data_IF_715467427626
#
_entry.id   IF_715467427626
#
_cell.length_a   1.000
_cell.length_b   1.000
_cell.length_c   1.000
_cell.angle_alpha   90.00
_cell.angle_beta   90.00
_cell.angle_gamma   90.00
#
_symmetry.space_group_name_H-M   'P 1'
#
loop_
_entity.id
_entity.type
_entity.pdbx_description
1 polymer ?
#
# COMPACT_ATOMS: atom_id res chain seq x y z
N UNK A 1 -7.81 -50.81 4.49
CA UNK A 1 -7.25 -49.87 3.99
C UNK A 1 -7.90 -49.18 3.13
N UNK A 2 -8.78 -48.54 3.69
CA UNK A 2 -9.12 -46.74 2.83
C UNK A 2 -8.93 -46.24 3.41
N UNK A 3 -8.06 -45.01 3.03
CA UNK A 3 -7.82 -43.67 3.87
C UNK A 3 -7.18 -42.87 2.60
N UNK A 4 -7.21 -42.54 1.55
CA UNK A 4 -7.24 -42.00 0.47
C UNK A 4 -7.73 -41.11 -0.92
N UNK A 5 -9.14 -41.26 -1.03
CA UNK A 5 -9.79 -40.00 -1.69
C UNK A 5 -10.27 -38.91 -1.34
N UNK A 6 -10.36 -38.34 0.06
CA UNK A 6 -10.69 -36.67 0.64
C UNK A 6 -9.20 -35.93 -0.18
N UNK A 7 -8.36 -36.19 -0.69
CA UNK A 7 -6.92 -35.17 -0.92
C UNK A 7 -7.43 -34.73 -2.03
N UNK A 8 -8.08 -36.17 -3.27
CA UNK A 8 -7.73 -36.31 -4.78
C UNK A 8 -8.85 -35.32 -5.45
N UNK A 9 -9.89 -35.22 -4.60
CA UNK A 9 -11.16 -34.13 -4.94
C UNK A 9 -10.80 -32.74 -4.67
N UNK A 10 -10.16 -32.34 -3.17
CA UNK A 10 -9.57 -31.43 -2.63
C UNK A 10 -8.88 -30.53 -3.97
N UNK A 11 -7.85 -31.93 -4.23
CA UNK A 11 -6.45 -31.65 -5.52
C UNK A 11 -7.31 -31.01 -6.24
N UNK A 12 -8.15 -31.77 -6.97
CA UNK A 12 -9.07 -31.42 -8.37
C UNK A 12 -9.48 -30.00 -8.58
N UNK A 13 -10.30 -30.09 -7.25
CA UNK A 13 -11.37 -28.59 -7.22
C UNK A 13 -10.02 -27.29 -7.41
N UNK A 14 -9.06 -27.25 -6.47
CA UNK A 14 -8.06 -26.46 -6.02
C UNK A 14 -7.25 -25.64 -7.25
N UNK A 15 -7.17 -27.29 -8.22
CA UNK A 15 -6.69 -26.94 -9.29
C UNK A 15 -7.91 -26.16 -10.53
N UNK A 16 -8.79 -26.42 -10.44
CA UNK A 16 -9.90 -25.64 -11.46
C UNK A 16 -9.63 -24.03 -11.05
N UNK A 17 -10.24 -24.07 -9.77
CA UNK A 17 -9.72 -22.56 -8.73
C UNK A 17 -8.70 -21.87 -9.47
N UNK A 18 -7.61 -22.17 -9.43
CA UNK A 18 -6.35 -21.36 -10.44
C UNK A 18 -6.70 -21.25 -11.42
N UNK A 19 -7.06 -22.07 -11.94
CA UNK A 19 -7.69 -21.83 -13.71
C UNK A 19 -8.61 -20.78 -14.09
N UNK A 20 -9.27 -21.06 -13.12
CA UNK A 20 -10.86 -19.79 -12.87
C UNK A 20 -10.07 -18.28 -12.79
N UNK A 21 -9.71 -18.76 -11.83
CA UNK A 21 -8.17 -17.64 -11.28
C UNK A 21 -7.64 -16.51 -12.74
N UNK A 22 -7.77 -17.10 -13.53
CA UNK A 22 -6.88 -16.60 -14.74
C UNK A 22 -7.49 -16.15 -15.46
N UNK A 23 -9.29 -16.42 -15.67
CA UNK A 23 -10.44 -15.64 -16.26
C UNK A 23 -10.36 -14.13 -16.04
N UNK A 24 -10.73 -13.25 -17.03
CA UNK A 24 -10.89 -11.70 -16.96
C UNK A 24 -12.30 -11.86 -15.87
N UNK A 25 -11.61 -11.06 -15.09
CA UNK A 25 -12.47 -10.60 -14.07
C UNK A 25 -13.99 -10.04 -14.55
N UNK A 26 -14.90 -10.49 -14.71
CA UNK A 26 -15.95 -9.90 -15.88
C UNK A 26 -17.62 -10.68 -15.09
N UNK A 27 -18.55 -9.89 -14.91
CA UNK A 27 -19.56 -10.66 -14.71
C UNK A 27 -20.56 -10.50 -15.97
N UNK A 28 -21.52 -11.31 -15.84
CA UNK A 28 -22.58 -12.33 -16.54
C UNK A 28 -23.02 -11.02 -17.63
N UNK A 29 -23.37 -9.50 -17.11
CA UNK A 29 -23.32 -8.37 -17.77
C UNK A 29 -22.65 -7.39 -18.52
N UNK A 30 -20.97 -7.79 -18.59
CA UNK A 30 -19.93 -7.67 -18.92
C UNK A 30 -19.39 -6.62 -18.55
N UNK A 31 -19.64 -6.50 -17.39
CA UNK A 31 -18.93 -5.41 -16.13
C UNK A 31 -17.92 -6.32 -15.46
N UNK A 32 -16.69 -5.19 -16.16
CA UNK A 32 -15.12 -5.74 -15.72
C UNK A 32 -14.97 -4.83 -13.94
N UNK A 33 -14.49 -6.26 -13.49
CA UNK A 33 -14.37 -4.90 -11.65
C UNK A 33 -12.70 -5.85 -11.55
N UNK A 34 -11.47 -4.60 -11.03
CA UNK A 34 -10.89 -4.90 -11.04
C UNK A 34 -10.53 -6.04 -9.62
N UNK A 35 -9.64 -7.32 -9.57
CA UNK A 35 -9.49 -7.95 -8.89
C UNK A 35 -8.03 -8.20 -8.31
N UNK A 36 -7.51 -6.83 -7.18
CA UNK A 36 -6.33 -6.72 -6.56
C UNK A 36 -6.29 -7.43 -5.26
N UNK A 37 -4.96 -7.59 -4.75
CA UNK A 37 -4.45 -7.94 -3.79
C UNK A 37 -4.28 -6.53 -3.05
N UNK A 38 -4.43 -7.33 -1.45
CA UNK A 38 -3.33 -6.60 0.12
C UNK A 38 -2.38 -7.16 0.51
N UNK A 39 -1.07 -6.35 0.69
CA UNK A 39 0.06 -6.84 0.89
C UNK A 39 0.57 -5.85 2.10
N UNK A 40 1.44 -6.76 2.84
CA UNK A 40 2.14 -5.62 4.01
C UNK A 40 3.64 -6.06 3.42
N UNK A 41 4.09 -6.72 2.55
CA UNK A 41 5.54 -7.51 2.14
C UNK A 41 5.22 -7.83 0.45
N UNK A 42 6.36 -6.95 -0.23
CA UNK A 42 7.29 -7.54 -1.33
C UNK A 42 7.58 -8.54 -2.05
N UNK A 43 7.99 -9.31 -0.96
CA UNK A 43 7.59 -11.03 -0.82
C UNK A 43 6.36 -11.86 -1.43
N UNK A 44 5.07 -11.22 -1.07
CA UNK A 44 4.17 -11.41 -1.37
C UNK A 44 3.45 -11.52 -3.14
N UNK A 45 4.22 -10.69 -3.51
CA UNK A 45 3.80 -9.89 -4.82
C UNK A 45 3.80 -11.11 -5.93
N UNK A 46 5.07 -12.00 -5.79
CA UNK A 46 5.51 -13.37 -6.57
C UNK A 46 3.96 -14.38 -6.34
N UNK A 47 3.65 -14.44 -5.34
CA UNK A 47 2.04 -15.42 -5.17
C UNK A 47 0.98 -14.71 -5.72
N UNK A 48 0.78 -13.50 -5.96
CA UNK A 48 -0.97 -12.23 -6.17
C UNK A 48 -0.64 -12.84 -8.07
N UNK A 49 0.71 -13.19 -8.77
CA UNK A 49 0.26 -13.28 -9.95
C UNK A 49 -0.17 -14.75 -10.13
N UNK A 50 0.00 -15.64 -9.53
CA UNK A 50 -0.49 -17.04 -9.20
C UNK A 50 -2.02 -17.16 -9.60
N UNK A 51 -2.51 -15.97 -8.57
CA UNK A 51 -3.86 -15.91 -7.94
C UNK A 51 -5.08 -15.05 -8.78
N UNK A 52 -3.91 -14.57 -9.78
CA UNK A 52 -4.78 -13.75 -10.90
C UNK A 52 -5.41 -12.73 -10.65
N UNK A 53 -4.44 -11.25 -9.35
CA UNK A 53 -4.36 -10.39 -8.91
C UNK A 53 -4.14 -9.46 -9.80
N UNK A 54 -4.50 -8.35 -10.48
CA UNK A 54 -4.68 -7.50 -11.43
C UNK A 54 -4.01 -6.55 -10.72
N UNK A 55 -2.83 -6.44 -10.09
CA UNK A 55 -2.20 -5.63 -8.95
C UNK A 55 -2.58 -5.02 -7.51
N UNK A 56 -1.98 -4.21 -6.70
CA UNK A 56 -1.73 -3.72 -5.25
C UNK A 56 -2.96 -2.58 -4.90
N UNK A 57 -3.82 -3.30 -4.42
CA UNK A 57 -5.18 -2.51 -4.34
C UNK A 57 -4.86 -1.72 -2.94
N UNK A 58 -4.00 -2.48 -1.79
CA UNK A 58 -3.91 -1.69 -1.09
C UNK A 58 -2.10 -2.74 -0.45
N UNK A 59 -1.08 -1.66 -0.53
CA UNK A 59 0.05 -2.02 0.17
C UNK A 59 0.15 -1.21 1.82
N UNK A 60 0.13 -2.14 2.66
CA UNK A 60 -0.10 -1.53 4.13
C UNK A 60 1.92 -1.17 4.49
N UNK A 61 2.08 -0.19 4.69
CA UNK A 61 3.36 0.15 5.21
C UNK A 61 3.80 0.00 6.76
N UNK A 62 2.38 -0.59 7.51
CA UNK A 62 3.35 -0.11 9.07
C UNK A 62 4.24 -1.58 9.30
N UNK A 63 4.12 -2.42 8.58
CA UNK A 63 5.38 -3.33 8.92
C UNK A 63 6.54 -3.21 8.74
N UNK A 64 7.26 -2.28 7.30
CA UNK A 64 7.78 -1.67 7.71
C UNK A 64 8.96 -1.06 9.08
N UNK A 65 7.55 -0.54 9.84
CA UNK A 65 7.49 0.70 10.88
C UNK A 65 8.45 -0.80 11.93
N UNK A 66 7.15 -1.69 12.32
CA UNK A 66 7.16 -2.82 13.34
C UNK A 66 8.12 -3.78 13.32
N UNK A 67 8.54 -3.90 11.98
CA UNK A 67 9.47 -4.87 11.93
C UNK A 67 11.19 -4.13 12.40
N UNK A 68 11.69 -2.84 12.51
CA UNK A 68 12.56 -2.00 12.66
C UNK A 68 12.36 -1.41 14.01
N UNK A 69 11.19 -1.16 14.81
CA UNK A 69 10.82 -0.71 15.87
C UNK A 69 11.56 0.56 15.81
N UNK A 70 11.38 1.30 14.64
CA UNK A 70 11.77 3.15 14.09
C UNK A 70 11.36 3.29 12.99
N UNK A 71 11.32 4.76 12.67
CA UNK A 71 10.89 5.33 11.69
C UNK A 71 11.97 4.97 10.29
N UNK A 72 11.47 4.41 9.39
CA UNK A 72 12.37 3.78 7.89
C UNK A 72 12.57 5.36 7.42
N UNK A 73 13.94 5.36 6.60
CA UNK A 73 14.24 6.51 6.14
C UNK A 73 13.59 6.90 4.65
N UNK A 74 13.18 8.06 3.85
CA UNK A 74 13.23 7.98 3.11
C UNK A 74 13.67 6.89 1.40
N UNK A 75 14.82 6.87 1.84
CA UNK A 75 15.45 6.09 1.18
C UNK A 75 15.42 4.65 0.89
N UNK A 76 15.32 3.77 2.26
CA UNK A 76 14.78 2.88 2.96
C UNK A 76 13.15 2.24 2.34
N UNK A 77 12.61 3.39 2.23
CA UNK A 77 10.65 3.63 2.06
C UNK A 77 11.14 3.78 0.53
N UNK A 78 11.72 4.50 -0.20
CA UNK A 78 11.92 3.82 -1.48
C UNK A 78 12.17 3.13 -2.48
N UNK A 79 12.95 1.90 -1.71
CA UNK A 79 13.24 1.24 -2.36
C UNK A 79 12.54 -0.40 -2.39
N UNK A 80 11.65 -0.08 -1.26
CA UNK A 80 10.21 -1.35 -0.88
C UNK A 80 9.38 -0.51 -1.92
N UNK A 81 8.87 0.38 -2.36
CA UNK A 81 8.36 1.36 -2.90
C UNK A 81 8.32 0.83 -4.72
N UNK A 82 9.53 1.16 -4.90
CA UNK A 82 10.08 0.82 -6.04
C UNK A 82 10.18 -0.38 -6.67
N UNK A 83 10.73 -1.71 -5.74
CA UNK A 83 10.55 -2.66 -6.01
C UNK A 83 9.18 -3.41 -5.98
N UNK A 84 8.15 -2.97 -5.46
CA UNK A 84 7.08 -2.98 -5.79
C UNK A 84 6.08 -3.02 -6.92
N UNK A 85 6.49 -1.52 -7.56
CA UNK A 85 6.25 -0.90 -8.36
C UNK A 85 6.59 -1.36 -9.64
N UNK A 86 8.11 -2.16 -9.84
CA UNK A 86 8.71 -2.84 -10.66
C UNK A 86 7.90 -3.85 -10.81
N UNK A 87 8.08 -4.94 -10.09
CA UNK A 87 7.58 -5.66 -9.92
C UNK A 87 5.85 -6.34 -10.65
N UNK A 88 5.16 -5.27 -9.86
CA UNK A 88 3.49 -5.35 -10.51
C UNK A 88 3.32 -4.90 -11.75
N UNK A 89 4.23 -3.68 -12.76
CA UNK A 89 3.83 -3.51 -14.02
C UNK A 89 3.16 -4.95 -14.97
N UNK A 90 2.23 -3.90 -15.22
CA UNK A 90 1.76 -2.55 -15.37
C UNK A 90 0.54 -2.85 -14.83
N UNK A 91 0.46 -3.11 -13.67
CA UNK A 91 -0.84 -3.14 -12.80
C UNK A 91 -0.66 -2.40 -12.06
N UNK A 92 -1.21 -1.52 -11.20
CA UNK A 92 -1.20 -0.87 -9.87
C UNK A 92 -0.83 -1.12 -8.37
N UNK A 93 0.11 -0.17 -8.14
CA UNK A 93 0.12 -0.41 -6.36
C UNK A 93 -0.09 0.58 -5.70
N UNK A 94 -1.35 0.73 -5.19
CA UNK A 94 -1.99 1.65 -4.19
C UNK A 94 -1.38 1.73 -2.52
N UNK A 95 -0.13 2.69 -2.09
CA UNK A 95 0.52 2.90 -1.15
C UNK A 95 -0.40 3.39 -0.32
N UNK A 96 -1.09 2.85 0.52
CA UNK A 96 -1.51 4.05 1.52
C UNK A 96 -0.37 4.24 2.53
N UNK A 97 -0.27 5.32 3.45
CA UNK A 97 0.26 6.19 3.65
C UNK A 97 0.39 5.40 5.20
N UNK A 98 1.23 5.57 6.01
CA UNK A 98 1.88 5.06 7.06
C UNK A 98 0.26 5.19 8.27
N UNK A 99 -0.62 4.01 8.93
CA UNK A 99 -1.52 3.74 9.87
C UNK A 99 -1.24 3.82 11.05
N UNK A 100 -0.53 4.23 11.71
CA UNK A 100 0.03 3.86 12.95
C UNK A 100 -0.48 4.68 14.28
N UNK A 101 -0.74 4.03 15.48
CA UNK A 101 -1.20 4.68 16.39
C UNK A 101 -0.28 5.32 17.71
N UNK A 102 -1.03 6.76 18.14
CA UNK A 102 0.18 6.60 19.06
C UNK A 102 0.95 5.62 20.43
N UNK A 103 0.12 4.78 20.84
CA UNK A 103 0.67 3.71 21.42
C UNK A 103 1.22 2.68 21.01
N UNK A 104 1.74 2.58 19.64
CA UNK A 104 2.97 1.92 19.19
C UNK A 104 4.10 2.63 18.83
N UNK A 105 3.99 4.14 18.92
CA UNK A 105 5.13 4.58 18.50
C UNK A 105 5.85 5.59 19.64
N UNK A 106 5.18 5.91 20.84
CA UNK A 106 5.60 6.19 22.27
C UNK A 106 5.18 5.22 23.10
N UNK A 107 6.37 4.35 23.54
CA UNK A 107 6.01 3.53 25.28
C UNK A 107 5.79 4.22 26.07
N UNK A 108 4.56 4.02 26.92
CA UNK A 108 3.66 4.22 28.10
C UNK A 108 2.59 5.41 27.26
N UNK A 109 2.70 5.73 26.24
CA UNK A 109 1.65 6.78 25.94
C UNK A 109 0.01 5.83 25.53
N UNK A 110 -0.95 6.23 26.78
CA UNK A 110 -2.29 5.31 26.82
C UNK A 110 -3.24 6.46 26.58
N UNK A 111 -4.10 6.08 25.74
CA UNK A 111 -5.36 6.82 25.37
C UNK A 111 -6.58 5.93 25.88
N UNK A 112 -7.46 6.73 26.56
CA UNK A 112 -8.99 6.05 26.82
C UNK A 112 -9.15 5.09 25.61
N UNK A 113 -9.40 5.71 24.31
CA UNK A 113 -9.52 4.71 23.25
C UNK A 113 -9.05 4.97 21.69
N UNK A 114 -7.68 4.22 21.64
CA UNK A 114 -6.55 4.21 20.67
C UNK A 114 -7.21 4.22 19.24
N UNK A 115 -8.45 3.70 19.21
CA UNK A 115 -9.25 3.63 17.63
C UNK A 115 -9.85 4.95 16.93
N UNK A 116 -10.09 5.81 18.02
CA UNK A 116 -10.70 6.85 17.68
C UNK A 116 -9.40 8.11 17.78
N UNK A 117 -8.18 7.74 18.75
CA UNK A 117 -7.40 8.72 19.33
C UNK A 117 -6.38 9.02 17.97
N UNK A 118 -4.88 8.96 18.33
CA UNK A 118 -4.11 9.76 17.67
C UNK A 118 -3.52 8.82 17.06
N UNK A 119 -3.80 8.82 15.54
CA UNK A 119 -3.45 7.73 14.70
C UNK A 119 -3.58 8.27 13.49
N UNK A 120 -2.59 7.53 12.57
CA UNK A 120 -2.89 7.60 10.87
C UNK A 120 -2.07 8.90 10.77
N UNK A 121 -2.99 9.63 9.73
CA UNK A 121 -2.96 10.81 9.48
C UNK A 121 -2.67 11.82 10.14
N UNK A 122 -3.13 12.17 11.51
CA UNK A 122 -3.56 12.61 12.44
C UNK A 122 -2.25 12.33 13.23
N UNK A 123 -1.50 11.56 13.68
CA UNK A 123 -0.31 11.46 13.84
C UNK A 123 0.78 12.05 12.54
N UNK A 124 0.27 11.86 11.91
CA UNK A 124 1.50 11.99 10.74
C UNK A 124 1.51 13.58 10.44
N UNK A 125 0.27 14.27 10.53
CA UNK A 125 0.43 15.83 10.57
C UNK A 125 1.22 16.84 11.98
N UNK A 126 1.41 15.66 12.84
CA UNK A 126 1.91 16.21 14.00
C UNK A 126 3.72 15.95 13.66
N UNK A 127 3.72 15.55 13.13
CA UNK A 127 5.14 14.77 12.49
C UNK A 127 5.48 14.58 11.20
N UNK A 128 5.46 16.22 10.71
CA UNK A 128 5.47 16.25 9.28
C UNK A 128 6.80 15.71 8.79
N UNK A 129 7.85 15.53 9.63
CA UNK A 129 9.18 14.94 9.47
C UNK A 129 9.21 13.20 8.28
N UNK A 130 8.72 12.86 9.80
CA UNK A 130 8.18 11.84 9.17
C UNK A 130 7.25 11.51 7.61
N UNK A 131 6.41 12.57 7.91
CA UNK A 131 5.08 12.09 6.77
C UNK A 131 5.95 12.37 5.53
N UNK A 132 6.70 13.76 5.48
CA UNK A 132 7.15 14.14 4.31
C UNK A 132 8.56 12.92 3.79
N UNK A 133 9.02 13.23 4.57
CA UNK A 133 9.94 11.68 4.29
C UNK A 133 9.15 10.09 3.35
N UNK A 134 7.99 9.91 3.79
CA UNK A 134 7.43 8.98 2.95
C UNK A 134 6.44 9.61 1.99
N UNK A 135 6.25 10.78 1.50
CA UNK A 135 5.45 11.11 0.36
C UNK A 135 6.39 11.42 -0.17
N UNK A 136 7.80 11.49 -0.17
CA UNK A 136 9.22 11.41 -1.15
C UNK A 136 9.03 10.32 -1.41
N UNK A 137 9.48 9.39 -0.53
CA UNK A 137 9.89 8.02 -1.20
C UNK A 137 8.85 7.19 -2.13
N UNK A 138 6.92 7.53 -1.67
CA UNK A 138 6.12 7.24 -2.45
C UNK A 138 6.31 8.01 -3.79
N UNK A 139 6.50 9.08 -3.74
CA UNK A 139 6.77 10.42 -4.90
C UNK A 139 7.73 9.87 -6.26
N UNK A 140 8.78 9.70 -5.58
CA UNK A 140 9.87 8.58 -5.90
C UNK A 140 10.28 7.40 -6.65
N UNK A 141 8.99 6.94 -6.39
CA UNK A 141 8.68 5.29 -6.62
C UNK A 141 7.57 5.48 -7.81
N UNK A 142 7.03 6.21 -7.95
CA UNK A 142 5.80 6.92 -8.95
C UNK A 142 6.46 7.02 -10.51
N UNK A 143 7.77 7.61 -10.55
CA UNK A 143 7.99 7.70 -11.19
C UNK A 143 8.40 6.46 -12.17
N UNK A 144 7.94 4.86 -11.62
CA UNK A 144 7.49 3.92 -12.51
C UNK A 144 6.08 4.06 -13.36
N UNK A 145 5.19 4.96 -12.80
CA UNK A 145 4.13 5.69 -13.34
C UNK A 145 2.78 4.45 -13.39
N UNK A 146 2.96 3.14 -12.24
CA UNK A 146 1.83 2.42 -11.64
C UNK A 146 1.80 2.75 -10.11
N UNK A 147 2.19 3.81 -9.45
CA UNK A 147 1.57 3.79 -8.00
C UNK A 147 0.67 4.94 -8.01
N UNK A 148 -0.17 4.39 -6.53
CA UNK A 148 -1.14 5.56 -6.52
C UNK A 148 -0.88 5.64 -4.87
N UNK A 149 -1.24 7.02 -4.36
CA UNK A 149 -1.31 6.97 -2.96
C UNK A 149 -2.95 6.89 -2.34
N UNK A 150 -2.42 6.28 -1.09
CA UNK A 150 -3.45 6.61 -0.61
C UNK A 150 -4.01 6.97 1.02
N UNK A 151 -4.30 8.29 1.77
CA UNK A 151 -4.72 8.78 3.05
C UNK A 151 -5.77 7.86 3.99
N UNK A 152 -4.81 7.21 5.13
CA UNK A 152 -5.66 6.97 5.74
C UNK A 152 -6.35 7.36 7.01
N UNK A 153 -7.99 7.29 7.36
CA UNK A 153 -8.54 7.56 8.71
C UNK A 153 -8.66 9.26 8.31
N UNK A 154 -8.81 10.11 7.08
CA UNK A 154 -9.43 11.07 6.63
C UNK A 154 -10.94 10.88 7.18
N UNK A 155 -11.39 12.43 8.24
CA UNK A 155 -12.68 12.39 8.86
C UNK A 155 -13.18 13.83 7.90
N UNK A 156 -12.69 14.67 7.29
CA UNK A 156 -13.12 15.65 6.82
C UNK A 156 -12.24 16.41 5.96
N UNK A 157 -12.73 17.33 5.20
CA UNK A 157 -11.96 18.14 3.61
C UNK A 157 -11.16 18.99 4.25
N UNK A 158 -10.95 19.37 5.75
CA UNK A 158 -9.64 20.18 5.23
C UNK A 158 -8.47 18.97 5.76
N UNK A 159 -8.71 17.70 6.03
CA UNK A 159 -7.54 17.12 6.24
C UNK A 159 -6.80 16.49 5.02
N UNK A 160 -7.66 16.33 3.72
CA UNK A 160 -7.67 16.07 2.51
C UNK A 160 -6.94 17.22 1.89
N UNK A 161 -7.38 18.72 2.34
CA UNK A 161 -6.14 19.90 1.93
C UNK A 161 -4.98 19.75 1.78
N UNK A 162 -4.91 19.55 3.72
CA UNK A 162 -3.52 19.51 4.44
C UNK A 162 -2.73 18.36 3.86
N UNK A 163 -3.22 17.15 3.75
CA UNK A 163 -2.38 16.34 2.94
C UNK A 163 -1.85 16.69 1.21
N UNK A 164 -2.82 17.08 0.52
CA UNK A 164 -2.41 17.54 -0.67
C UNK A 164 -1.56 18.68 -0.79
N UNK A 165 -1.61 19.21 1.05
CA UNK A 165 -0.23 20.53 0.92
C UNK A 165 0.89 20.05 0.65
N UNK A 166 1.20 19.06 1.68
CA UNK A 166 2.29 18.12 1.81
C UNK A 166 2.83 17.90 0.90
N UNK A 167 2.15 17.24 0.12
CA UNK A 167 2.42 16.05 -0.74
C UNK A 167 2.95 17.15 -1.94
N UNK A 168 2.04 18.37 -1.75
CA UNK A 168 2.87 19.40 -3.16
C UNK A 168 4.36 19.88 -2.63
N UNK A 169 4.70 20.46 -0.67
CA UNK A 169 5.98 20.54 -0.78
C UNK A 169 7.06 19.42 -1.09
N UNK A 170 6.12 18.19 -0.97
CA UNK A 170 7.01 17.02 -0.93
C UNK A 170 7.91 17.22 -2.55
N UNK A 171 6.68 17.37 -3.44
CA UNK A 171 7.32 16.96 -4.80
C UNK A 171 7.91 18.66 -5.60
N UNK A 172 7.71 19.90 -4.60
CA UNK A 172 8.53 20.49 -4.87
C UNK A 172 9.53 20.80 -4.39
N UNK A 173 10.21 19.91 -3.19
CA UNK A 173 11.44 19.49 -2.55
C UNK A 173 11.96 18.63 -3.89
N UNK A 174 11.53 17.74 -3.94
CA UNK A 174 11.89 16.78 -4.98
C UNK A 174 12.48 17.21 -6.92
N UNK A 175 11.53 18.38 -7.27
CA UNK A 175 11.98 19.69 -8.38
C UNK A 175 13.48 20.02 -8.32
N UNK A 176 13.58 20.66 -7.22
CA UNK A 176 14.37 21.38 -6.32
C UNK A 176 15.69 20.37 -6.37
N UNK A 177 15.90 19.21 -6.12
CA UNK A 177 16.46 18.31 -5.92
C UNK A 177 17.08 17.70 -7.84
N UNK A 178 16.19 17.89 -8.51
CA UNK A 178 15.94 17.53 -9.56
C UNK A 178 15.84 15.39 -9.65
N UNK A 179 14.84 15.44 -9.00
CA UNK A 179 14.41 14.04 -8.48
C UNK A 179 13.53 13.07 -9.33
N UNK A 180 13.25 12.77 -10.05
CA UNK A 180 12.06 12.24 -10.82
C UNK A 180 10.68 11.82 -10.21
N UNK A 181 9.70 11.87 -10.33
CA UNK A 181 8.36 11.71 -10.33
C UNK A 181 7.20 11.55 -10.87
N UNK A 182 5.78 10.94 -10.90
CA UNK A 182 4.92 10.79 -12.05
C UNK A 182 4.35 12.40 -11.44
N UNK A 183 4.01 13.44 -12.17
CA UNK A 183 2.87 14.65 -11.53
C UNK A 183 1.89 14.65 -11.63
N UNK A 184 1.41 13.15 -12.09
CA UNK A 184 0.06 12.92 -12.35
C UNK A 184 -0.51 12.03 -11.48
N UNK A 185 0.31 11.57 -10.84
CA UNK A 185 0.34 9.88 -9.79
C UNK A 185 -1.24 10.40 -8.92
N UNK A 186 -2.05 9.40 -9.18
CA UNK A 186 -3.35 9.32 -8.44
C UNK A 186 -3.62 9.30 -7.45
N UNK A 187 -4.18 10.60 -6.55
CA UNK A 187 -4.26 10.66 -4.89
C UNK A 187 -5.90 10.58 -4.72
N UNK A 188 -5.54 9.14 -3.66
CA UNK A 188 -7.10 8.97 -2.98
C UNK A 188 -6.61 9.38 -1.64
#
# INVERSE_FOLDING_TARGET
>A
MKAHQPLTLYAASRKSLFDEAKQAPITLDERKIDISANIELTSEIGALKRYGAQGVGLFRTEYIFLTKRRFPSEEEQYRIYSEAAIQLKPHPVIIRILDIGGDKVLPGYEEANPFLGWRAVRFLFDNEDIFLAQLRAILRASAHGNVKIMFPMISDLSEIKRAKLLLKRASEELESKKQRFDPDMEVG
#
